data_IF_287213074847
#
_entry.id   IF_287213074847
#
_cell.length_a   1.000
_cell.length_b   1.000
_cell.length_c   1.000
_cell.angle_alpha   90.00
_cell.angle_beta   90.00
_cell.angle_gamma   90.00
#
_symmetry.space_group_name_H-M   'P 1'
#
loop_
_entity.id
_entity.type
_entity.pdbx_description
1 polymer ?
#
# COMPACT_ATOMS: atom_id res chain seq x y z
N UNK A 1 20.02 -31.30 -32.98
CA UNK A 1 20.69 -30.29 -32.52
C UNK A 1 19.97 -29.43 -31.64
N UNK A 2 20.85 -29.12 -30.58
CA UNK A 2 19.82 -29.07 -29.58
C UNK A 2 19.76 -27.24 -28.89
N UNK A 3 18.32 -26.34 -29.55
CA UNK A 3 18.44 -25.06 -29.24
C UNK A 3 19.04 -24.55 -27.64
N UNK A 4 20.38 -24.01 -28.06
CA UNK A 4 20.59 -22.95 -26.61
C UNK A 4 19.14 -21.87 -26.15
N UNK A 5 18.38 -22.35 -25.25
CA UNK A 5 17.50 -21.50 -24.61
C UNK A 5 18.53 -20.61 -24.09
N UNK A 6 18.54 -18.98 -24.12
CA UNK A 6 19.41 -18.20 -23.36
C UNK A 6 18.56 -18.52 -21.48
N UNK A 7 19.56 -19.09 -21.08
CA UNK A 7 19.04 -18.91 -19.60
C UNK A 7 19.17 -17.59 -19.04
N UNK A 8 17.71 -17.01 -19.50
CA UNK A 8 17.56 -15.59 -18.39
C UNK A 8 17.91 -15.69 -16.48
N UNK A 9 18.36 -15.02 -15.61
CA UNK A 9 18.29 -15.71 -14.41
C UNK A 9 17.35 -15.60 -14.04
N UNK A 10 16.76 -15.91 -13.53
CA UNK A 10 15.18 -16.01 -12.51
C UNK A 10 14.94 -14.60 -11.87
N UNK A 11 14.00 -14.40 -12.00
CA UNK A 11 13.42 -13.08 -11.51
C UNK A 11 13.44 -13.32 -9.90
N UNK A 12 14.02 -12.29 -8.98
CA UNK A 12 14.47 -13.11 -7.37
C UNK A 12 13.02 -12.00 -6.93
N UNK A 13 12.27 -12.92 -6.07
CA UNK A 13 11.34 -12.44 -5.42
C UNK A 13 11.55 -12.48 -3.71
N UNK A 14 11.08 -11.07 -3.06
CA UNK A 14 11.22 -10.89 -1.51
C UNK A 14 9.57 -11.20 -1.20
N UNK A 15 9.30 -11.83 -0.47
CA UNK A 15 8.19 -12.15 0.00
C UNK A 15 7.95 -11.29 1.84
N UNK A 16 7.29 -10.33 1.74
CA UNK A 16 6.90 -9.70 2.98
C UNK A 16 5.51 -9.63 3.39
N UNK A 17 5.42 -10.44 4.54
CA UNK A 17 3.67 -10.71 5.12
C UNK A 17 4.15 -11.23 6.34
N UNK A 18 2.85 -10.81 7.74
CA UNK A 18 3.27 -11.71 8.99
C UNK A 18 2.43 -12.71 9.23
N UNK A 19 1.48 -13.13 7.68
CA UNK A 19 1.06 -14.19 7.71
C UNK A 19 1.50 -15.96 7.27
N UNK A 20 2.43 -16.36 8.59
CA UNK A 20 3.29 -17.39 8.15
C UNK A 20 2.77 -18.64 6.96
N UNK A 21 1.43 -19.00 7.57
CA UNK A 21 0.70 -19.98 6.52
C UNK A 21 0.59 -19.02 4.95
N UNK A 22 0.66 -18.02 4.75
CA UNK A 22 0.08 -17.26 3.65
C UNK A 22 1.70 -16.98 2.74
N UNK A 23 2.61 -16.79 3.56
CA UNK A 23 3.88 -16.19 2.85
C UNK A 23 4.09 -18.15 2.83
N UNK A 24 4.09 -18.76 3.28
CA UNK A 24 4.81 -20.45 2.54
C UNK A 24 3.98 -20.44 1.11
N UNK A 25 2.37 -20.20 1.70
CA UNK A 25 1.67 -20.79 0.08
C UNK A 25 1.73 -19.96 -0.73
N UNK A 26 2.30 -18.66 -0.74
CA UNK A 26 3.06 -17.82 -1.80
C UNK A 26 4.08 -18.14 -2.48
N UNK A 27 5.31 -18.41 -1.65
CA UNK A 27 6.43 -19.56 -1.89
C UNK A 27 5.98 -20.14 -2.80
N UNK A 28 5.59 -21.79 -2.56
CA UNK A 28 5.17 -22.77 -2.94
C UNK A 28 4.27 -22.26 -4.37
N UNK A 29 3.62 -21.01 -4.66
CA UNK A 29 3.01 -20.81 -5.51
C UNK A 29 3.89 -20.33 -6.46
N UNK A 30 5.11 -19.83 -6.59
CA UNK A 30 5.85 -18.84 -6.92
C UNK A 30 6.88 -20.08 -7.23
N UNK A 31 7.36 -21.06 -6.78
CA UNK A 31 8.16 -21.92 -6.85
C UNK A 31 7.84 -22.81 -8.49
N UNK A 32 6.11 -22.84 -8.44
CA UNK A 32 5.96 -23.80 -9.70
C UNK A 32 6.35 -22.87 -11.21
N UNK A 33 6.74 -22.08 -10.91
CA UNK A 33 7.38 -21.04 -12.41
C UNK A 33 8.98 -21.43 -12.27
N UNK A 34 9.38 -22.06 -13.26
CA UNK A 34 10.74 -22.08 -13.46
C UNK A 34 11.63 -20.57 -13.62
N UNK A 35 10.71 -19.61 -13.95
CA UNK A 35 11.79 -18.36 -13.82
C UNK A 35 11.35 -17.51 -12.68
N UNK A 36 11.24 -18.01 -12.03
CA UNK A 36 11.07 -17.44 -10.35
C UNK A 36 11.63 -17.59 -9.42
N UNK A 37 12.43 -17.12 -8.76
CA UNK A 37 13.06 -17.67 -7.29
C UNK A 37 13.05 -16.84 -6.02
N UNK A 38 12.40 -17.44 -4.94
CA UNK A 38 12.26 -16.94 -3.85
C UNK A 38 13.30 -16.72 -2.88
N UNK A 39 14.35 -15.05 -3.08
CA UNK A 39 15.25 -15.30 -2.41
C UNK A 39 15.67 -14.30 -0.69
N UNK A 40 14.19 -14.54 -0.40
CA UNK A 40 14.35 -14.11 0.96
C UNK A 40 12.88 -13.70 1.18
N UNK A 41 12.12 -13.64 2.89
CA UNK A 41 10.83 -13.86 3.36
C UNK A 41 11.42 -13.00 4.35
N UNK A 42 10.42 -11.79 4.88
CA UNK A 42 10.51 -11.07 6.09
C UNK A 42 8.71 -10.93 6.89
N UNK A 43 8.61 -10.94 7.74
CA UNK A 43 7.60 -10.97 8.67
C UNK A 43 7.06 -9.96 9.49
N UNK A 44 8.01 -8.37 9.04
CA UNK A 44 7.79 -7.18 9.42
C UNK A 44 7.97 -6.24 8.57
N UNK A 45 7.69 -5.01 8.52
CA UNK A 45 8.15 -3.75 8.08
C UNK A 45 10.01 -3.57 7.98
N UNK A 46 10.28 -3.28 9.29
CA UNK A 46 11.67 -3.20 9.40
C UNK A 46 12.83 -4.51 9.03
N UNK A 47 12.18 -5.62 9.11
CA UNK A 47 12.85 -6.68 8.52
C UNK A 47 12.95 -6.73 6.94
N UNK A 48 11.45 -6.14 6.72
CA UNK A 48 11.32 -6.19 4.82
C UNK A 48 12.53 -5.27 4.01
N UNK A 49 12.78 -4.42 4.73
CA UNK A 49 13.86 -3.16 4.51
C UNK A 49 15.14 -4.09 4.66
N UNK A 50 15.58 -4.71 5.75
CA UNK A 50 16.64 -5.36 5.48
C UNK A 50 17.20 -6.20 4.83
N UNK A 51 16.22 -7.32 4.49
CA UNK A 51 16.19 -8.65 3.70
C UNK A 51 16.12 -7.91 2.30
N UNK A 52 15.76 -6.82 2.00
CA UNK A 52 15.60 -6.19 0.27
C UNK A 52 17.04 -5.85 0.17
N UNK A 53 17.71 -5.26 1.40
CA UNK A 53 18.96 -4.52 0.90
C UNK A 53 20.19 -5.78 0.91
N UNK A 54 20.09 -6.82 1.40
CA UNK A 54 20.86 -7.82 1.71
C UNK A 54 20.90 -8.59 0.53
N UNK A 55 19.56 -9.05 -0.24
CA UNK A 55 18.86 -9.86 -1.22
C UNK A 55 19.11 -9.40 -2.74
N UNK A 56 18.85 -7.93 -2.91
CA UNK A 56 18.39 -7.08 -3.91
C UNK A 56 17.90 -7.90 -4.98
N UNK A 57 16.30 -8.21 -4.54
CA UNK A 57 15.22 -8.62 -5.21
C UNK A 57 14.82 -7.58 -6.58
N UNK A 58 14.53 -8.30 -7.27
CA UNK A 58 14.15 -7.71 -8.55
C UNK A 58 12.86 -7.10 -8.20
N UNK A 59 11.88 -8.13 -7.31
CA UNK A 59 10.54 -8.05 -7.35
C UNK A 59 10.52 -7.90 -5.64
N UNK A 60 9.11 -7.25 -5.08
CA UNK A 60 8.89 -6.98 -3.78
C UNK A 60 7.43 -7.68 -3.47
N UNK A 61 6.99 -8.43 -2.96
CA UNK A 61 5.14 -8.87 -2.64
C UNK A 61 5.14 -8.20 -1.22
N UNK A 62 4.75 -7.37 -1.13
CA UNK A 62 4.77 -6.51 0.47
C UNK A 62 2.94 -6.45 0.84
N UNK A 63 2.96 -6.74 2.06
CA UNK A 63 1.76 -6.78 2.45
C UNK A 63 1.44 -5.52 3.19
N UNK A 64 0.07 -4.79 3.42
CA UNK A 64 0.31 -3.88 4.17
C UNK A 64 0.18 -3.95 5.70
N UNK A 65 -0.73 -4.99 6.17
CA UNK A 65 -0.75 -5.06 7.37
C UNK A 65 0.18 -6.00 8.36
N UNK A 66 1.54 -5.50 8.12
CA UNK A 66 2.79 -6.19 9.10
C UNK A 66 3.17 -4.83 10.43
N UNK A 67 3.62 -5.72 11.28
CA UNK A 67 3.88 -5.05 12.16
C UNK A 67 5.83 -4.56 12.01
N UNK A 68 5.56 -3.04 12.96
CA UNK A 68 6.97 -2.64 12.82
C UNK A 68 7.03 -1.96 11.76
N UNK A 69 6.02 -0.68 11.61
CA UNK A 69 5.99 0.36 10.54
C UNK A 69 5.37 0.51 9.75
N UNK A 70 5.21 1.43 8.86
CA UNK A 70 3.73 1.62 7.75
C UNK A 70 4.34 1.34 6.51
N UNK A 71 3.67 0.46 5.52
CA UNK A 71 3.46 -0.29 4.20
C UNK A 71 3.96 0.95 3.29
N UNK A 72 3.67 2.23 3.49
CA UNK A 72 4.06 3.56 2.88
C UNK A 72 5.23 4.18 2.96
N UNK A 73 5.64 3.96 3.96
CA UNK A 73 7.27 4.24 4.49
C UNK A 73 8.07 3.35 3.67
N UNK A 74 7.45 1.96 4.30
CA UNK A 74 8.53 0.61 3.62
C UNK A 74 8.57 0.68 2.12
N UNK A 75 7.77 0.99 1.63
CA UNK A 75 7.94 0.80 -0.19
C UNK A 75 8.50 2.23 -0.02
N UNK A 76 8.41 3.49 0.07
CA UNK A 76 9.10 4.73 -0.35
C UNK A 76 10.59 4.11 0.09
N UNK A 77 11.34 3.47 1.23
CA UNK A 77 12.21 3.74 1.52
C UNK A 77 12.88 2.75 0.45
N UNK A 78 12.02 1.44 0.30
CA UNK A 78 12.69 0.62 -1.03
C UNK A 78 13.01 1.19 -2.11
N UNK A 79 12.05 2.07 -2.61
CA UNK A 79 12.40 2.75 -3.71
C UNK A 79 13.59 3.86 -4.11
N UNK A 80 13.95 4.13 -2.85
CA UNK A 80 14.75 5.01 -2.64
C UNK A 80 16.46 4.28 -2.62
N UNK A 81 16.13 3.06 -2.68
CA UNK A 81 17.59 2.55 -3.39
C UNK A 81 18.40 2.55 -4.27
N UNK A 82 19.61 2.16 -4.32
CA UNK A 82 20.49 2.48 -5.63
C UNK A 82 19.61 1.57 -6.76
N UNK A 83 19.31 0.49 -6.30
CA UNK A 83 18.60 -0.45 -7.43
C UNK A 83 17.02 -0.68 -6.56
N UNK A 84 16.22 -0.08 -7.15
CA UNK A 84 14.62 -0.03 -6.51
C UNK A 84 14.12 -1.43 -6.98
N UNK A 85 13.53 -2.31 -6.10
CA UNK A 85 12.80 -3.43 -6.72
C UNK A 85 11.57 -3.53 -7.40
N UNK A 86 11.12 -3.80 -7.89
CA UNK A 86 9.56 -3.34 -8.51
C UNK A 86 8.89 -3.64 -7.14
N UNK A 87 8.10 -2.80 -6.35
CA UNK A 87 6.87 -3.37 -5.84
C UNK A 87 5.34 -3.62 -5.93
N UNK A 88 5.42 -4.72 -5.50
CA UNK A 88 3.96 -5.21 -5.46
C UNK A 88 3.16 -5.53 -4.13
N UNK A 89 1.82 -4.91 -4.32
CA UNK A 89 1.22 -4.92 -2.74
C UNK A 89 0.39 -6.24 -2.94
N UNK A 90 0.18 -6.88 -1.58
CA UNK A 90 -0.70 -8.21 -1.65
C UNK A 90 -1.42 -7.76 -0.57
N UNK A 91 -2.79 -7.52 -0.23
CA UNK A 91 -3.53 -7.68 0.85
C UNK A 91 -4.79 -8.16 0.99
N UNK A 92 -5.17 -8.27 2.00
CA UNK A 92 -7.02 -8.60 1.93
C UNK A 92 -7.99 -6.98 1.49
N UNK A 93 -7.41 -5.49 1.57
CA UNK A 93 -8.05 -5.02 1.08
C UNK A 93 -7.78 -4.32 -0.37
N UNK A 94 -9.18 -4.53 -1.08
CA UNK A 94 -9.29 -3.61 -2.59
C UNK A 94 -10.13 -2.27 -2.63
N UNK A 95 -10.16 -1.50 -1.48
CA UNK A 95 -10.61 -0.20 -1.51
C UNK A 95 -9.26 0.42 -2.59
N UNK A 96 -10.38 1.43 -3.57
CA UNK A 96 -10.30 2.04 -4.60
C UNK A 96 -9.29 3.30 -4.37
N UNK A 97 -9.20 3.78 -3.14
CA UNK A 97 -8.02 4.75 -2.43
C UNK A 97 -6.89 4.42 -2.15
N UNK A 98 -6.42 2.88 -1.76
CA UNK A 98 -5.75 2.28 -1.25
C UNK A 98 -4.50 1.68 -2.10
N UNK A 99 -5.85 1.37 -3.56
CA UNK A 99 -4.87 1.03 -4.55
C UNK A 99 -4.15 2.65 -5.29
N UNK A 100 -5.12 3.59 -5.51
CA UNK A 100 -4.63 4.97 -5.87
C UNK A 100 -3.55 5.83 -5.09
N UNK A 101 -3.84 5.33 -3.80
CA UNK A 101 -2.46 5.50 -2.55
C UNK A 101 -1.19 5.02 -2.97
N UNK A 102 -1.44 3.45 -3.01
CA UNK A 102 0.30 3.11 -3.22
C UNK A 102 0.59 3.26 -4.98
N UNK A 103 -0.54 2.83 -6.24
CA UNK A 103 0.41 3.15 -7.13
C UNK A 103 0.56 4.45 -7.31
N UNK A 104 0.45 5.63 -6.89
CA UNK A 104 0.44 6.92 -6.75
C UNK A 104 1.80 6.80 -6.12
N UNK A 105 2.14 6.62 -5.16
CA UNK A 105 3.23 6.40 -4.50
C UNK A 105 4.49 5.69 -5.04
N UNK A 106 4.04 5.39 -5.99
CA UNK A 106 5.33 4.09 -6.79
C UNK A 106 5.25 2.47 -6.89
N UNK A 107 4.41 2.20 -6.01
CA UNK A 107 3.99 0.66 -6.38
C UNK A 107 4.12 0.09 -7.67
N UNK A 108 4.58 -0.74 -8.41
CA UNK A 108 4.43 -1.28 -9.37
C UNK A 108 3.16 -2.21 -9.98
N UNK A 109 2.57 -2.35 -8.80
CA UNK A 109 1.13 -3.54 -9.23
C UNK A 109 0.40 -3.37 -7.47
N UNK A 110 -0.73 -3.87 -7.61
CA UNK A 110 -1.58 -3.83 -6.64
C UNK A 110 -2.50 -5.23 -6.65
N UNK A 111 -2.29 -6.35 -6.15
CA UNK A 111 -3.32 -7.51 -5.91
C UNK A 111 -3.82 -7.37 -4.34
N UNK A 112 -5.16 -8.09 -4.88
CA UNK A 112 -5.95 -8.73 -3.76
C UNK A 112 -5.28 -10.46 -3.09
N UNK A 113 -5.02 -10.59 -2.00
CA UNK A 113 -4.79 -12.26 -1.80
C UNK A 113 -5.64 -13.12 -2.02
N UNK A 114 -6.91 -12.55 -2.57
CA UNK A 114 -7.58 -13.24 -3.87
C UNK A 114 -7.54 -13.82 -5.39
N UNK A 115 -6.07 -12.41 -5.60
CA UNK A 115 -5.71 -12.90 -6.93
C UNK A 115 -5.36 -14.99 -7.17
N UNK A 116 -5.80 -14.93 -8.59
CA UNK A 116 -5.31 -16.46 -9.09
C UNK A 116 -3.50 -16.71 -8.84
N UNK A 117 -3.31 -17.65 -9.18
CA UNK A 117 -1.78 -18.17 -9.33
C UNK A 117 -1.50 -17.31 -10.72
N UNK A 118 -2.49 -17.29 -11.65
CA UNK A 118 -1.94 -16.90 -13.29
C UNK A 118 -1.61 -15.05 -13.12
N UNK A 119 -2.96 -14.45 -12.22
CA UNK A 119 -2.31 -13.40 -12.51
C UNK A 119 -1.27 -12.58 -11.33
N UNK A 120 -0.90 -13.62 -10.22
CA UNK A 120 0.18 -12.85 -9.36
C UNK A 120 1.68 -13.22 -10.26
N UNK A 121 1.92 -14.84 -11.12
CA UNK A 121 2.89 -14.80 -11.82
C UNK A 121 3.06 -13.45 -13.03
N UNK A 122 2.07 -13.39 -13.94
CA UNK A 122 2.04 -12.20 -14.25
C UNK A 122 2.42 -11.17 -14.13
N UNK A 123 1.76 -10.80 -12.82
CA UNK A 123 2.01 -9.33 -12.46
C UNK A 123 3.67 -9.34 -11.64
N UNK A 124 4.10 -10.50 -10.86
CA UNK A 124 5.61 -10.64 -10.86
C UNK A 124 6.49 -10.37 -12.07
N UNK A 125 6.28 -10.89 -13.23
CA UNK A 125 6.92 -10.96 -14.39
C UNK A 125 7.00 -9.61 -14.68
N UNK A 126 5.56 -8.92 -15.14
CA UNK A 126 5.68 -7.41 -15.36
C UNK A 126 6.41 -6.51 -14.11
N UNK A 127 6.26 -6.40 -12.88
CA UNK A 127 6.63 -5.94 -12.30
C UNK A 127 8.51 -5.63 -12.45
N UNK A 128 9.15 -7.03 -12.69
CA UNK A 128 10.19 -7.11 -12.53
C UNK A 128 11.12 -6.17 -14.27
N UNK A 129 9.99 -6.61 -15.06
CA UNK A 129 10.24 -6.09 -16.56
C UNK A 129 10.16 -4.64 -16.45
N UNK A 130 9.58 -3.85 -15.27
CA UNK A 130 9.28 -2.41 -15.07
C UNK A 130 10.55 -1.72 -13.78
N UNK A 131 11.55 -1.15 -14.58
CA UNK A 131 12.45 -0.40 -13.76
C UNK A 131 12.04 0.20 -12.81
N UNK A 132 12.00 0.00 -11.37
CA UNK A 132 10.69 1.04 -10.42
C UNK A 132 11.53 2.51 -10.35
N UNK A 133 10.96 3.41 -11.18
CA UNK A 133 10.75 4.47 -11.73
C UNK A 133 10.20 5.39 -10.93
N UNK A 134 11.28 6.81 -10.07
CA UNK A 134 9.93 7.69 -9.51
C UNK A 134 8.92 8.42 -9.58
N UNK A 135 8.19 7.94 -8.92
CA UNK A 135 6.89 8.76 -8.78
C UNK A 135 6.19 9.72 -9.77
N UNK A 136 5.77 9.47 -10.81
CA UNK A 136 4.96 10.68 -11.62
C UNK A 136 5.41 10.14 -13.19
N UNK A 137 6.22 9.69 -13.87
CA UNK A 137 6.45 9.20 -15.27
C UNK A 137 5.93 8.57 -16.27
N UNK A 138 4.34 7.97 -15.64
CA UNK A 138 3.05 8.08 -16.19
C UNK A 138 3.55 6.48 -16.68
N UNK A 139 3.92 5.66 -16.52
CA UNK A 139 4.34 4.30 -16.92
C UNK A 139 3.08 3.34 -16.22
N UNK A 140 2.94 2.10 -17.36
CA UNK A 140 1.96 1.12 -17.00
C UNK A 140 2.48 0.59 -15.84
N UNK A 141 1.16 0.74 -14.91
CA UNK A 141 1.61 -0.08 -13.58
C UNK A 141 0.29 -1.39 -13.75
N UNK A 142 0.53 -2.63 -12.70
CA UNK A 142 -0.38 -3.68 -12.99
C UNK A 142 -1.43 -3.19 -11.87
N UNK A 143 -2.75 -3.26 -12.36
CA UNK A 143 -3.77 -2.73 -11.28
C UNK A 143 -4.98 -3.87 -12.37
N UNK A 144 -5.15 -4.41 -11.20
CA UNK A 144 -6.60 -5.77 -11.87
C UNK A 144 -7.67 -4.68 -12.51
N UNK A 145 -8.27 -5.14 -13.60
CA UNK A 145 -9.35 -4.46 -14.75
C UNK A 145 -10.61 -4.13 -13.83
N UNK A 146 -11.01 -4.83 -12.78
CA UNK A 146 -11.94 -4.48 -11.93
C UNK A 146 -12.03 -3.32 -11.20
N UNK A 147 -10.95 -3.08 -10.47
CA UNK A 147 -10.35 -2.49 -9.56
C UNK A 147 -10.01 -0.74 -10.46
N UNK A 148 -9.42 -0.94 -11.87
CA UNK A 148 -9.44 0.20 -12.78
C UNK A 148 -11.04 0.95 -12.77
N UNK A 149 -12.02 0.07 -13.49
CA UNK A 149 -13.24 0.73 -13.37
C UNK A 149 -13.31 1.64 -12.20
N UNK A 150 -13.12 1.25 -11.02
CA UNK A 150 -13.64 1.90 -9.60
C UNK A 150 -12.38 3.11 -8.99
N UNK A 151 -11.52 3.32 -10.31
CA UNK A 151 -10.60 4.17 -9.81
C UNK A 151 -10.76 5.30 -10.64
N UNK A 152 -11.48 5.25 -11.84
CA UNK A 152 -12.23 6.50 -12.29
C UNK A 152 -13.24 7.30 -11.72
N UNK A 153 -13.96 6.35 -10.81
CA UNK A 153 -15.65 6.92 -9.85
C UNK A 153 -14.98 7.64 -9.21
N UNK A 154 -15.34 8.89 -9.46
CA UNK A 154 -14.79 10.30 -8.80
C UNK A 154 -15.24 9.71 -7.10
N UNK A 155 -14.22 10.08 -6.14
CA UNK A 155 -14.51 9.88 -4.58
C UNK A 155 -15.22 11.27 -4.32
N UNK A 156 -16.66 11.31 -4.50
CA UNK A 156 -18.01 12.24 -4.50
C UNK A 156 -17.51 13.65 -4.47
N UNK A 157 -16.74 14.08 -4.82
CA UNK A 157 -16.45 15.42 -4.89
C UNK A 157 -15.22 16.26 -3.90
N UNK A 158 -15.07 15.00 -3.19
CA UNK A 158 -13.80 15.38 -2.10
C UNK A 158 -12.67 15.52 -2.50
N UNK A 159 -11.57 16.91 -2.61
CA UNK A 159 -10.14 16.86 -2.67
C UNK A 159 -9.63 15.91 -1.98
N UNK A 160 -8.45 15.82 -2.32
CA UNK A 160 -7.19 15.06 -1.67
C UNK A 160 -6.96 15.60 -0.24
N UNK A 161 -7.09 16.59 0.22
CA UNK A 161 -6.61 17.81 1.58
C UNK A 161 -8.15 17.27 2.25
N UNK A 162 -9.40 17.23 1.36
CA UNK A 162 -10.80 16.73 2.50
C UNK A 162 -10.53 15.24 3.00
N UNK A 163 -10.33 14.91 2.11
CA UNK A 163 -9.60 13.01 2.41
C UNK A 163 -8.99 13.16 3.39
N UNK A 164 -7.75 13.74 3.83
CA UNK A 164 -6.62 13.60 4.71
C UNK A 164 -7.28 14.31 6.08
N UNK A 165 -8.32 15.01 5.61
CA UNK A 165 -9.03 15.59 6.97
C UNK A 165 -10.18 14.77 7.61
N UNK A 166 -10.59 14.28 7.03
CA UNK A 166 -11.75 13.14 7.19
C UNK A 166 -10.79 11.60 7.57
N UNK A 167 -9.91 11.71 7.44
CA UNK A 167 -8.97 10.60 7.77
C UNK A 167 -8.66 11.14 9.11
N UNK A 168 -8.34 11.85 9.39
CA UNK A 168 -7.43 12.48 11.08
C UNK A 168 -8.88 12.24 11.56
N UNK A 169 -10.06 12.76 10.91
CA UNK A 169 -11.24 12.57 11.77
C UNK A 169 -11.46 11.38 12.31
N UNK A 170 -11.50 10.27 11.47
CA UNK A 170 -12.14 8.99 11.90
C UNK A 170 -11.08 8.77 12.80
N UNK A 171 -9.39 8.66 12.84
CA UNK A 171 -8.96 8.26 13.50
C UNK A 171 -9.06 9.39 15.06
N UNK A 172 -10.10 9.43 15.26
CA UNK A 172 -10.44 10.19 16.65
C UNK A 172 -9.79 11.29 16.97
N UNK A 173 -8.91 11.70 16.22
CA UNK A 173 -8.09 13.11 16.13
C UNK A 173 -9.16 14.61 16.45
N UNK A 174 -8.66 15.27 17.83
CA UNK A 174 -9.40 16.65 17.89
C UNK A 174 -9.12 17.38 16.49
N UNK A 175 -9.94 18.74 16.42
CA UNK A 175 -9.55 19.85 15.60
C UNK A 175 -8.26 20.23 15.74
N UNK A 176 -7.74 20.40 16.58
CA UNK A 176 -6.17 21.00 17.13
C UNK A 176 -5.26 20.28 16.88
N UNK A 177 -5.49 18.64 16.98
CA UNK A 177 -4.42 17.51 16.47
C UNK A 177 -4.41 17.90 15.02
N UNK A 178 -5.45 17.69 14.14
CA UNK A 178 -5.53 17.86 12.45
C UNK A 178 -4.95 19.11 12.44
N UNK A 179 -4.96 20.22 13.10
CA UNK A 179 -4.33 21.17 12.68
C UNK A 179 -3.31 21.36 12.54
N UNK A 180 -2.39 20.88 13.68
CA UNK A 180 -1.22 20.77 14.25
C UNK A 180 -0.50 19.77 13.09
N UNK A 181 -0.85 18.02 13.42
CA UNK A 181 -0.82 17.60 11.93
C UNK A 181 -0.99 17.68 10.46
N UNK A 182 -1.49 19.00 10.08
CA UNK A 182 -1.75 19.21 8.97
C UNK A 182 -1.09 20.72 8.90
N UNK A 183 -0.22 21.19 9.89
CA UNK A 183 0.48 23.12 9.82
C UNK A 183 -0.80 23.41 9.29
N UNK A 184 -1.92 23.37 9.66
CA UNK A 184 -3.44 24.76 9.81
C UNK A 184 -3.55 25.15 10.93
N UNK A 185 -4.85 26.24 10.48
CA UNK A 185 -5.69 26.70 11.82
C UNK A 185 -6.24 25.60 12.61
N UNK A 186 -6.87 25.62 13.40
CA UNK A 186 -8.02 24.97 14.23
C UNK A 186 -9.19 25.27 13.66
N UNK A 187 -9.19 26.64 13.47
CA UNK A 187 -10.36 27.40 11.99
C UNK A 187 -10.26 27.08 10.92
N UNK A 188 -9.15 26.52 10.23
CA UNK A 188 -9.12 26.15 8.51
C UNK A 188 -9.78 24.97 9.37
N UNK A 189 -9.31 24.25 9.99
CA UNK A 189 -10.06 22.45 10.18
C UNK A 189 -11.85 22.59 9.97
N UNK A 190 -11.70 23.32 10.90
CA UNK A 190 -13.43 23.60 11.28
C UNK A 190 -14.02 23.94 9.97
N UNK A 191 -13.78 24.73 9.21
CA UNK A 191 -14.09 24.95 8.03
C UNK A 191 -13.86 23.77 7.51
N UNK A 192 -13.16 23.20 6.79
CA UNK A 192 -12.96 21.97 6.05
C UNK A 192 -14.21 20.71 6.53
N UNK A 193 -14.27 20.88 7.66
CA UNK A 193 -15.33 19.89 8.05
C UNK A 193 -16.57 20.57 7.86
N UNK A 194 -16.81 21.53 8.15
CA UNK A 194 -18.36 22.25 7.24
C UNK A 194 -18.50 21.81 5.89
N UNK A 195 -17.61 22.11 5.48
CA UNK A 195 -17.68 21.39 4.07
C UNK A 195 -17.81 20.45 3.74
N UNK A 196 -16.83 19.54 4.10
CA UNK A 196 -16.66 17.88 4.09
C UNK A 196 -18.36 17.58 4.24
N UNK A 197 -18.71 17.74 5.38
CA UNK A 197 -20.05 17.52 5.29
C UNK A 197 -21.52 17.79 4.52
N UNK A 198 -21.46 18.86 4.47
CA UNK A 198 -22.32 19.30 3.34
C UNK A 198 -21.91 19.17 2.10
N UNK A 199 -21.00 18.69 1.76
CA UNK A 199 -20.54 17.79 0.18
C UNK A 199 -21.08 16.21 0.14
N UNK A 200 -20.40 15.97 1.39
CA UNK A 200 -21.04 14.53 1.79
C UNK A 200 -22.64 14.14 2.42
N UNK A 201 -23.37 15.33 2.82
CA UNK A 201 -24.60 15.45 2.88
C UNK A 201 -24.96 14.23 4.29
N UNK A 202 -24.00 15.03 5.66
CA UNK A 202 -23.71 14.41 6.78
C UNK A 202 -23.93 16.15 7.60
N UNK A 203 -24.47 15.60 8.89
CA UNK A 203 -24.60 16.50 10.06
C UNK A 203 -23.68 16.48 11.04
N UNK A 204 -22.96 15.22 11.22
CA UNK A 204 -21.86 14.87 12.32
C UNK A 204 -20.78 14.39 12.04
N UNK A 205 -19.98 14.20 13.12
CA UNK A 205 -18.25 13.73 12.81
C UNK A 205 -18.73 12.27 12.94
N UNK A 206 -19.36 11.33 13.62
CA UNK A 206 -19.12 9.77 13.61
C UNK A 206 -20.24 9.83 12.28
N UNK A 207 -21.15 10.46 11.97
CA UNK A 207 -22.00 9.86 10.56
C UNK A 207 -21.08 9.95 9.37
N UNK A 208 -19.96 11.08 9.59
CA UNK A 208 -18.94 11.60 8.40
C UNK A 208 -18.20 10.44 8.34
N UNK A 209 -17.50 9.75 9.43
CA UNK A 209 -16.42 8.56 9.54
C UNK A 209 -17.32 7.20 9.05
N UNK A 210 -18.59 7.23 9.67
CA UNK A 210 -19.35 5.77 9.34
C UNK A 210 -19.60 5.93 7.71
N UNK A 211 -20.32 7.19 7.07
CA UNK A 211 -20.11 7.35 5.57
C UNK A 211 -18.84 6.86 4.85
N UNK A 212 -17.90 7.98 5.21
CA UNK A 212 -16.26 7.21 4.93
C UNK A 212 -16.13 6.05 4.66
N UNK A 213 -16.41 5.50 5.81
CA UNK A 213 -15.68 3.94 5.56
C UNK A 213 -17.46 2.83 4.75
N UNK A 214 -18.24 3.12 4.63
CA UNK A 214 -19.34 2.27 3.79
C UNK A 214 -19.07 2.67 2.32
N UNK A 215 -18.60 3.98 2.14
CA UNK A 215 -18.46 4.23 0.72
C UNK A 215 -17.11 3.91 0.28
N UNK A 216 -15.74 3.42 1.07
CA UNK A 216 -15.00 3.14 0.62
C UNK A 216 -14.26 4.64 0.49
N UNK A 217 -14.08 5.78 1.26
CA UNK A 217 -13.25 6.53 1.04
C UNK A 217 -12.14 6.73 2.11
N UNK A 218 -12.19 6.04 2.83
CA UNK A 218 -11.06 5.68 4.03
C UNK A 218 -11.55 4.01 4.81
N UNK A 219 -10.46 3.42 4.64
CA UNK A 219 -10.14 1.90 4.86
C UNK A 219 -10.50 2.03 6.66
N UNK A 220 -10.75 0.83 6.91
CA UNK A 220 -10.48 0.52 8.12
C UNK A 220 -9.11 0.31 8.50
N UNK A 221 -8.41 -0.11 8.00
CA UNK A 221 -6.73 -0.57 7.93
C UNK A 221 -6.25 1.00 8.04
N UNK A 222 -6.27 1.89 7.12
CA UNK A 222 -5.80 3.53 7.16
C UNK A 222 -5.91 4.16 8.53
N UNK A 223 -7.77 3.94 9.18
CA UNK A 223 -8.31 4.03 10.86
C UNK A 223 -7.21 3.96 11.68
N UNK A 224 -6.94 2.25 11.83
CA UNK A 224 -6.30 1.62 12.51
C UNK A 224 -4.73 1.65 12.51
N UNK A 225 -4.04 1.93 11.51
CA UNK A 225 -2.51 2.21 11.57
C UNK A 225 -2.03 3.51 12.30
N UNK A 226 -3.08 4.70 12.76
CA UNK A 226 -2.72 5.64 13.97
C UNK A 226 -2.57 5.16 15.15
N UNK A 227 -3.20 3.63 15.56
CA UNK A 227 -3.20 3.02 17.20
C UNK A 227 -2.02 2.33 17.54
N UNK A 228 -1.32 2.06 16.70
CA UNK A 228 0.18 1.21 16.49
C UNK A 228 1.00 2.00 16.57
N UNK A 229 1.49 3.56 16.41
CA UNK A 229 2.16 4.46 16.51
C UNK A 229 2.57 5.14 17.65
N UNK A 230 0.95 5.15 18.25
CA UNK A 230 1.13 5.97 19.80
C UNK A 230 1.33 5.29 20.84
N UNK A 231 1.26 3.43 20.89
CA UNK A 231 1.63 2.89 21.98
C UNK A 231 3.61 2.64 22.02
N UNK A 232 3.74 2.79 20.64
CA UNK A 232 5.67 2.71 20.74
C UNK A 232 6.43 3.78 21.27
N UNK A 233 5.66 5.37 21.13
CA UNK A 233 6.02 6.45 21.59
C UNK A 233 5.94 6.32 23.04
N UNK A 234 5.56 5.84 23.81
CA UNK A 234 4.97 5.93 25.58
C UNK A 234 5.92 4.39 25.83
N UNK A 235 6.43 3.25 25.29
CA UNK A 235 6.94 2.38 25.41
C UNK A 235 8.52 2.97 25.37
N UNK A 236 9.00 3.87 24.71
CA UNK A 236 10.44 4.60 24.50
C UNK A 236 10.58 5.20 25.65
N UNK A 237 9.90 6.16 26.50
CA UNK A 237 9.70 6.65 27.27
C UNK A 237 9.58 6.12 28.46
N UNK A 238 10.15 4.99 29.18
CA UNK A 238 10.16 4.14 30.42
C UNK A 238 11.30 3.81 30.24
#
# INVERSE_FOLDING_TARGET
MTGAGGMHDPIKVVLCDDHDLFRHGLAEMLWTADDIEVVGEANSHDRAIDTVREKSPDVVLLDLEMPNGGAEETMRTMLELPQPPGVVIVTMHDEPRLVRRFIGGGASAYLTKSASLEELLDTVRQAAAIPALAAGDGRARVVPRKMLEDIEGQADGLSGRELEILLQTARGMSNQQIAASLHLSEATVKRHLANIYSKIGVNSRTEATQKALAEGWISSFEVSEAYGRDERRHDQAR
#
